data_IF_459224609135
#
_entry.id   IF_459224609135
#
_cell.length_a   1.000
_cell.length_b   1.000
_cell.length_c   1.000
_cell.angle_alpha   90.00
_cell.angle_beta   90.00
_cell.angle_gamma   90.00
#
_symmetry.space_group_name_H-M   'P 1'
#
loop_
_entity.id
_entity.type
_entity.pdbx_description
1 polymer ?
#
# COMPACT_ATOMS: atom_id res chain seq x y z
N UNK A 1 -6.28 -11.16 17.94
CA UNK A 1 -7.46 -10.70 17.29
C UNK A 1 -8.98 -10.37 17.58
N UNK A 2 -8.77 -8.74 17.55
CA UNK A 2 -10.23 -8.17 18.11
C UNK A 2 -11.17 -8.83 16.51
N UNK A 3 -12.47 -9.20 17.16
CA UNK A 3 -13.65 -9.78 16.01
C UNK A 3 -14.57 -8.33 16.50
N UNK A 4 -14.59 -7.80 15.49
CA UNK A 4 -16.12 -6.48 15.84
C UNK A 4 -17.26 -6.99 14.90
N UNK A 5 -18.00 -6.40 15.19
CA UNK A 5 -19.90 -6.77 14.94
C UNK A 5 -19.53 -6.30 13.19
N UNK A 6 -18.97 -5.39 13.19
CA UNK A 6 -18.90 -4.54 11.83
C UNK A 6 -18.04 -5.67 10.81
N UNK A 7 -18.33 -6.90 9.69
CA UNK A 7 -17.67 -7.74 9.22
C UNK A 7 -16.51 -6.84 8.35
N UNK A 8 -17.09 -5.76 7.84
CA UNK A 8 -15.69 -4.84 7.15
C UNK A 8 -14.91 -4.80 7.81
N UNK A 9 -14.69 -4.44 9.56
CA UNK A 9 -13.53 -4.34 10.42
C UNK A 9 -12.36 -5.40 10.50
N UNK A 10 -13.22 -6.58 9.84
CA UNK A 10 -12.05 -8.18 10.14
C UNK A 10 -11.69 -8.26 9.04
N UNK A 11 -11.86 -7.63 7.94
CA UNK A 11 -11.61 -8.33 6.35
C UNK A 11 -11.77 -7.42 5.41
N UNK A 12 -10.54 -6.89 4.55
CA UNK A 12 -10.34 -6.65 3.80
C UNK A 12 -11.62 -6.89 2.29
N UNK A 13 -11.61 -8.56 2.44
CA UNK A 13 -12.87 -9.17 1.59
C UNK A 13 -14.34 -8.27 1.53
N UNK A 14 -14.41 -8.57 3.27
CA UNK A 14 -15.90 -7.56 3.58
C UNK A 14 -16.06 -6.56 3.17
N UNK A 15 -14.98 -5.70 3.25
CA UNK A 15 -15.44 -4.35 2.72
C UNK A 15 -15.46 -4.37 1.35
N UNK A 16 -14.47 -4.83 0.37
CA UNK A 16 -14.58 -5.34 -1.22
C UNK A 16 -15.87 -5.85 -1.72
N UNK A 17 -16.79 -6.75 -0.62
CA UNK A 17 -17.96 -6.93 -1.10
C UNK A 17 -19.05 -5.91 -0.79
N UNK A 18 -18.75 -5.27 0.20
CA UNK A 18 -19.58 -4.10 0.31
C UNK A 18 -19.36 -2.88 -0.77
N UNK A 19 -18.51 -2.48 -0.92
CA UNK A 19 -18.12 -1.91 -1.79
C UNK A 19 -18.83 -2.11 -3.46
N UNK A 20 -18.61 -3.18 -3.84
CA UNK A 20 -19.26 -3.64 -4.94
C UNK A 20 -20.26 -3.42 -5.22
N UNK A 21 -21.47 -4.62 -4.01
CA UNK A 21 -22.39 -4.25 -3.94
C UNK A 21 -23.29 -2.65 -3.44
N UNK A 22 -22.55 -1.41 -3.19
CA UNK A 22 -23.29 -0.58 -3.09
C UNK A 22 -22.53 0.40 -4.29
N UNK A 23 -21.86 0.14 -4.81
CA UNK A 23 -21.51 1.23 -5.98
C UNK A 23 -20.69 2.36 -5.15
N UNK A 24 -19.81 1.98 -4.40
CA UNK A 24 -18.51 2.47 -3.75
C UNK A 24 -16.87 2.82 -4.60
N UNK A 25 -16.33 3.83 -4.61
CA UNK A 25 -15.31 4.22 -5.46
C UNK A 25 -13.49 3.35 -4.75
N UNK A 26 -13.99 3.02 -3.51
CA UNK A 26 -13.15 2.27 -2.88
C UNK A 26 -12.82 2.47 -1.23
N UNK A 27 -12.14 1.92 -0.79
CA UNK A 27 -11.56 1.23 0.80
C UNK A 27 -10.37 2.66 0.94
N UNK A 28 -10.38 2.65 2.04
CA UNK A 28 -9.75 3.25 3.39
C UNK A 28 -9.28 2.17 4.38
N UNK A 29 -7.79 1.90 4.65
CA UNK A 29 -7.78 0.81 5.79
C UNK A 29 -6.62 1.25 6.24
N UNK A 30 -6.17 0.59 7.60
CA UNK A 30 -4.92 0.41 8.45
C UNK A 30 -3.82 -0.28 7.41
N UNK A 31 -2.54 0.72 6.84
CA UNK A 31 -1.66 0.17 6.40
C UNK A 31 -1.24 -1.30 6.87
N UNK A 32 -1.19 -1.67 7.99
CA UNK A 32 -0.75 -3.15 8.13
C UNK A 32 -1.79 -3.94 7.65
N UNK A 33 -3.27 -3.84 7.51
CA UNK A 33 -4.11 -4.65 6.85
C UNK A 33 -3.47 -5.22 5.74
N UNK A 34 -3.30 -4.13 4.86
CA UNK A 34 -2.83 -4.26 3.43
C UNK A 34 -1.43 -5.17 3.55
N UNK A 35 -0.64 -5.15 4.24
CA UNK A 35 0.67 -5.39 4.47
C UNK A 35 0.76 -6.57 4.41
N UNK A 36 -0.58 -7.30 5.24
CA UNK A 36 -0.45 -8.53 5.88
C UNK A 36 -1.05 -9.33 4.85
N UNK A 37 -1.62 -8.91 4.02
CA UNK A 37 -2.83 -9.79 2.95
C UNK A 37 -2.56 -9.11 1.52
N UNK A 38 -1.16 -9.16 0.78
CA UNK A 38 -0.69 -8.33 -0.18
C UNK A 38 -2.05 -9.18 -1.74
N UNK A 39 -1.89 -10.33 -1.79
CA UNK A 39 -3.37 -11.40 -2.40
C UNK A 39 -4.57 -9.98 -2.13
N UNK A 40 -5.32 -9.62 -1.20
CA UNK A 40 -6.25 -8.97 -1.22
C UNK A 40 -6.12 -7.86 -1.90
N UNK A 41 -4.55 -6.72 -1.75
CA UNK A 41 -4.94 -5.85 -2.58
C UNK A 41 -5.32 -6.01 -3.94
N UNK A 42 -4.23 -7.21 -4.38
CA UNK A 42 -4.12 -7.79 -5.94
C UNK A 42 -5.75 -7.99 -6.26
N UNK A 43 -6.49 -8.00 -5.79
CA UNK A 43 -7.85 -8.78 -5.82
C UNK A 43 -9.06 -7.67 -5.74
N UNK A 44 -8.36 -6.21 -4.68
CA UNK A 44 -9.25 -4.77 -4.83
C UNK A 44 -8.91 -4.37 -5.75
N UNK A 45 -7.14 -4.28 -6.73
CA UNK A 45 -7.34 -3.69 -7.74
C UNK A 45 -7.46 -4.02 -8.61
N UNK A 46 -8.31 -5.51 -9.16
CA UNK A 46 -8.73 -6.26 -10.35
C UNK A 46 -10.21 -5.66 -10.58
N UNK A 47 -10.96 -5.30 -9.20
CA UNK A 47 -12.13 -5.07 -8.90
C UNK A 47 -12.01 -3.54 -9.67
N UNK A 48 -11.10 -2.83 -9.52
CA UNK A 48 -11.33 -1.70 -10.77
C UNK A 48 -11.96 -0.59 -9.08
N UNK A 49 -11.45 -0.72 -7.92
CA UNK A 49 -11.75 -0.35 -6.50
C UNK A 49 -10.42 0.51 -5.99
N UNK A 50 -10.44 1.66 -5.91
CA UNK A 50 -9.18 2.54 -5.31
C UNK A 50 -9.31 2.20 -3.75
N UNK A 51 -8.27 1.70 -3.49
CA UNK A 51 -7.39 1.44 -1.94
C UNK A 51 -6.43 2.34 -1.41
N UNK A 52 -7.12 3.22 -0.52
CA UNK A 52 -6.14 4.56 -0.10
C UNK A 52 -5.34 3.71 1.19
N UNK A 53 -4.53 4.14 2.39
CA UNK A 53 -3.95 3.61 3.32
C UNK A 53 -3.72 4.73 4.55
N UNK A 54 -4.12 4.16 6.16
CA UNK A 54 -3.41 5.16 7.31
C UNK A 54 -2.83 4.41 8.00
N UNK A 55 -2.13 4.69 8.51
CA UNK A 55 -1.89 4.53 9.92
C UNK A 55 -0.08 4.55 10.40
N UNK A 56 0.68 4.66 11.42
CA UNK A 56 1.36 5.27 11.66
C UNK A 56 3.34 4.55 10.52
N UNK A 57 2.87 3.29 10.06
CA UNK A 57 3.54 2.93 9.04
C UNK A 57 3.72 4.09 7.74
N UNK A 58 2.63 4.64 7.32
CA UNK A 58 2.77 5.37 6.28
C UNK A 58 3.43 6.59 6.20
N UNK A 59 3.94 7.47 7.66
CA UNK A 59 4.60 7.58 7.69
C UNK A 59 6.92 7.65 7.55
N UNK A 60 6.68 5.90 7.05
CA UNK A 60 7.74 5.29 7.02
C UNK A 60 8.80 5.15 5.22
N UNK A 61 9.00 6.29 4.82
CA UNK A 61 9.41 6.46 3.50
C UNK A 61 9.59 5.05 2.63
N UNK A 62 10.33 3.87 3.01
CA UNK A 62 10.34 2.84 2.71
C UNK A 62 9.02 2.32 3.02
N UNK A 63 8.04 2.60 3.39
CA UNK A 63 6.79 1.20 3.75
C UNK A 63 5.89 1.95 2.81
N UNK A 64 5.64 3.23 2.64
CA UNK A 64 5.04 4.29 1.41
C UNK A 64 5.68 3.55 -0.09
N UNK A 65 7.02 3.26 -0.55
CA UNK A 65 7.77 2.32 -1.46
C UNK A 65 6.93 1.41 -1.65
N UNK A 66 6.65 0.58 -0.92
CA UNK A 66 6.45 -0.76 -0.63
C UNK A 66 5.28 -0.92 -1.20
N UNK A 67 3.86 0.09 -0.61
CA UNK A 67 2.67 0.34 -0.94
C UNK A 67 2.20 0.75 -2.10
N UNK A 68 3.17 1.30 -2.95
CA UNK A 68 2.98 1.60 -4.09
C UNK A 68 3.75 0.45 -5.63
N UNK A 69 4.42 0.20 -4.99
CA UNK A 69 5.02 -1.17 -5.71
C UNK A 69 3.69 -1.92 -5.70
N UNK A 70 2.72 -2.26 -4.74
CA UNK A 70 1.82 -3.21 -4.37
C UNK A 70 0.46 -3.12 -5.24
N UNK A 71 0.45 -1.42 -5.31
CA UNK A 71 -0.60 -1.05 -6.73
C UNK A 71 -1.72 0.32 -5.42
N UNK A 72 -1.16 0.36 -4.42
CA UNK A 72 -2.12 1.37 -3.31
C UNK A 72 -1.97 2.49 -4.53
N UNK A 73 -3.28 3.28 -4.11
CA UNK A 73 -3.65 4.61 -4.92
C UNK A 73 -2.91 5.49 -4.19
N UNK A 74 -2.83 5.86 -2.67
CA UNK A 74 -2.91 6.26 -1.74
C UNK A 74 -2.61 6.61 -0.80
N UNK A 75 -1.39 7.29 -0.09
CA UNK A 75 -1.15 6.95 1.70
C UNK A 75 -1.81 8.20 2.51
N UNK A 76 -2.57 8.39 3.33
CA UNK A 76 -2.48 9.52 4.73
C UNK A 76 -1.49 9.35 5.18
N UNK A 77 -0.96 10.73 5.73
CA UNK A 77 0.27 10.53 6.22
C UNK A 77 0.56 11.60 7.14
N UNK A 78 0.95 11.74 8.37
CA UNK A 78 1.66 12.98 9.19
C UNK A 78 2.69 14.12 8.64
N UNK A 79 3.66 13.10 8.21
CA UNK A 79 4.76 13.35 7.38
C UNK A 79 4.86 13.90 5.75
N UNK A 80 3.63 15.03 6.13
CA UNK A 80 3.46 15.14 4.48
C UNK A 80 4.94 15.54 3.29
N UNK A 81 5.66 16.69 3.77
CA UNK A 81 6.68 16.81 3.07
C UNK A 81 7.45 15.51 3.05
N UNK A 82 8.22 14.79 4.01
CA UNK A 82 9.22 13.76 3.65
C UNK A 82 8.71 13.20 2.46
N UNK A 83 7.59 12.26 2.88
CA UNK A 83 6.39 11.19 2.40
C UNK A 83 6.08 12.05 0.43
N UNK A 84 5.80 13.28 0.53
CA UNK A 84 6.14 14.27 -0.97
C UNK A 84 7.24 13.75 -1.73
N UNK A 85 8.48 14.13 -1.25
CA UNK A 85 9.46 13.70 -1.52
C UNK A 85 10.07 12.79 -2.00
N UNK A 86 10.01 12.24 -1.26
CA UNK A 86 10.16 10.38 -1.63
C UNK A 86 9.02 10.07 -2.51
N UNK A 87 7.81 10.18 -3.30
CA UNK A 87 6.76 10.08 -4.25
C UNK A 87 6.92 10.96 -5.30
N UNK A 88 7.57 12.17 -4.87
CA UNK A 88 8.20 12.68 -6.26
C UNK A 88 9.18 12.28 -6.71
N UNK A 89 9.98 11.74 -5.90
CA UNK A 89 11.29 10.64 -6.85
C UNK A 89 10.87 9.61 -7.31
N UNK A 90 9.69 9.13 -7.16
CA UNK A 90 9.13 8.07 -7.74
C UNK A 90 8.48 8.31 -9.74
N UNK A 91 7.62 9.63 -9.33
CA UNK A 91 6.66 9.89 -10.62
C UNK A 91 8.01 10.45 -11.32
N UNK A 92 9.15 11.07 -11.17
CA UNK A 92 10.06 11.48 -12.52
C UNK A 92 10.33 10.05 -13.47
N UNK A 93 9.20 9.11 -13.50
CA UNK A 93 10.07 7.68 -14.27
C UNK A 93 8.26 7.63 -15.81
N UNK A 94 7.15 8.03 -15.65
CA UNK A 94 6.60 8.16 -16.11
C UNK A 94 5.89 9.61 -16.80
N UNK A 95 5.79 10.09 -18.24
CA UNK A 95 5.31 10.30 -19.20
C UNK A 95 5.84 10.38 -20.53
N UNK A 96 7.23 9.51 -20.90
CA UNK A 96 7.16 9.38 -22.42
C UNK A 96 7.22 7.79 -23.17
N UNK A 97 6.67 8.22 -23.78
CA UNK A 97 5.90 6.64 -24.70
C UNK A 97 6.85 5.80 -24.94
N UNK A 98 6.30 4.43 -24.64
CA UNK A 98 6.65 3.42 -25.21
C UNK A 98 7.55 3.03 -26.21
N UNK A 99 9.01 3.47 -25.69
CA UNK A 99 10.30 3.20 -26.80
C UNK A 99 11.32 2.10 -25.87
N UNK A 100 11.42 1.03 -26.11
CA UNK A 100 12.41 0.09 -25.66
C UNK A 100 13.64 0.55 -24.73
N UNK A 101 13.60 0.12 -23.35
CA UNK A 101 15.03 0.38 -22.60
C UNK A 101 14.09 0.22 -21.25
N UNK A 102 14.39 -1.16 -20.95
CA UNK A 102 14.09 -1.63 -19.58
C UNK A 102 14.85 -1.05 -18.71
N UNK A 103 14.57 0.00 -17.92
CA UNK A 103 15.23 0.60 -16.85
C UNK A 103 14.80 -0.03 -15.68
N UNK A 104 14.99 -0.88 -14.80
CA UNK A 104 15.16 -1.86 -13.57
C UNK A 104 14.69 -0.66 -12.43
N UNK A 105 13.65 0.14 -12.56
CA UNK A 105 12.58 0.34 -11.33
C UNK A 105 12.67 -0.26 -10.14
N UNK A 106 13.69 -0.95 -9.59
CA UNK A 106 13.72 -1.43 -7.78
C UNK A 106 14.31 -0.36 -7.60
N UNK A 107 13.42 0.05 -6.15
CA UNK A 107 13.69 1.14 -5.54
C UNK A 107 15.04 0.21 -4.71
N UNK A 108 15.82 1.30 -4.52
CA UNK A 108 17.52 0.85 -4.35
C UNK A 108 17.32 1.26 -2.39
N UNK A 109 17.28 0.06 -1.70
CA UNK A 109 17.33 0.01 -0.16
C UNK A 109 18.24 -0.11 0.15
N UNK A 110 19.26 1.24 1.11
CA UNK A 110 20.09 0.71 1.79
C UNK A 110 19.81 -0.47 3.01
N UNK A 111 21.58 -0.86 3.18
CA UNK A 111 21.12 -2.34 4.19
C UNK A 111 20.14 -1.96 5.39
N UNK A 112 20.26 -0.94 6.02
CA UNK A 112 19.73 -0.04 7.01
C UNK A 112 17.69 -0.25 6.58
N UNK A 113 17.70 0.10 5.79
CA UNK A 113 16.21 -0.15 5.48
C UNK A 113 15.87 -1.47 4.76
N UNK A 114 16.47 -2.36 4.52
CA UNK A 114 16.07 -3.42 3.83
C UNK A 114 16.02 -4.46 5.05
N UNK A 115 17.12 -4.04 6.39
CA UNK A 115 17.33 -4.32 7.40
C UNK A 115 15.42 -4.44 8.43
N UNK A 116 15.17 -3.04 8.18
CA UNK A 116 14.33 -2.59 8.64
C UNK A 116 12.60 -3.27 7.79
N UNK A 117 12.86 -3.18 6.83
CA UNK A 117 11.87 -4.12 6.12
C UNK A 117 11.55 -5.89 6.39
N UNK A 118 13.01 -6.00 6.92
CA UNK A 118 13.29 -7.80 6.73
C UNK A 118 12.23 -7.67 8.04
N UNK A 119 12.34 -6.40 9.37
CA UNK A 119 12.13 -6.80 10.44
C UNK A 119 10.29 -7.02 10.63
N UNK A 120 9.87 -5.67 9.52
CA UNK A 120 8.80 -5.34 9.72
C UNK A 120 7.93 -6.51 9.08
N UNK A 121 8.62 -7.58 7.93
CA UNK A 121 7.51 -8.41 7.20
C UNK A 121 7.62 -9.61 8.06
N UNK A 122 8.61 -9.41 9.52
CA UNK A 122 8.71 -10.78 10.16
C UNK A 122 7.40 -10.31 11.37
N UNK A 123 7.72 -9.38 11.81
CA UNK A 123 6.44 -8.26 12.82
C UNK A 123 4.84 -9.55 12.13
N UNK A 124 5.04 -8.71 10.50
CA UNK A 124 3.57 -8.82 10.38
C UNK A 124 3.22 -10.39 10.15
N UNK A 125 3.92 -11.36 10.28
CA UNK A 125 3.58 -12.84 10.32
C UNK A 125 3.48 -13.40 11.51
N UNK A 126 3.80 -12.60 12.33
CA UNK A 126 3.60 -13.25 13.74
C UNK A 126 2.39 -12.73 14.70
N UNK A 127 1.86 -11.52 14.29
CA UNK A 127 0.55 -10.83 14.90
C UNK A 127 -0.62 -11.35 14.40
#
# INVERSE_FOLDING_TARGET
>A
MEIYRDRRRNSLEEALRLCLGSGLDGIVSDVRAVLRNPAAVAVIKEAKLRLLTYGGLNNTAEVVCLQQMMGIDGVIVDHVQEISEVVSGFVGVETVDAEEGGDDWRPKFSEGQMSFLRKLVAELVHE
#
